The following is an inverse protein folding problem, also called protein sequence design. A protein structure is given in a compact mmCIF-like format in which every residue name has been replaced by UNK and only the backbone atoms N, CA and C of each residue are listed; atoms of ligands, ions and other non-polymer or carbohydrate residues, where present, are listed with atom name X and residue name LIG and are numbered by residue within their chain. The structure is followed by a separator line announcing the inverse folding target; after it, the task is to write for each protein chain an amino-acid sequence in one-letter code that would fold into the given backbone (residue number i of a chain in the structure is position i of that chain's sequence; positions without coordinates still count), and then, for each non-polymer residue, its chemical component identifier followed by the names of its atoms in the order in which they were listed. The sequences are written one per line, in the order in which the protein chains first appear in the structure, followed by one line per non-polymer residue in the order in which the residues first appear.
data_IF_147210414859
#
_entry.id   IF_147210414859
#
_cell.length_a   1.000
_cell.length_b   1.000
_cell.length_c   1.000
_cell.angle_alpha   90.00
_cell.angle_beta   90.00
_cell.angle_gamma   90.00
#
_symmetry.space_group_name_H-M   'P 1'
#
loop_
_entity.id
_entity.type
_entity.pdbx_description
1 polymer ?
#
# COMPACT_ATOMS: atom_id res chain seq x y z
N UNK A 1 -9.76 -7.70 6.92
CA UNK A 1 -10.66 -8.23 6.05
C UNK A 1 -11.65 -6.93 5.41
N UNK A 2 -12.18 -6.45 6.55
CA UNK A 2 -13.41 -5.14 6.49
C UNK A 2 -12.57 -4.14 5.17
N UNK A 3 -11.63 -3.21 5.39
CA UNK A 3 -10.92 -2.77 4.08
C UNK A 3 -10.73 -3.31 3.14
N UNK A 4 -10.41 -4.55 2.49
CA UNK A 4 -9.89 -5.40 2.02
C UNK A 4 -11.06 -5.66 0.96
N UNK A 5 -12.30 -5.46 1.17
CA UNK A 5 -13.72 -5.97 0.98
C UNK A 5 -13.91 -5.04 0.35
N UNK A 6 -13.99 -3.71 1.16
CA UNK A 6 -14.48 -2.75 0.48
C UNK A 6 -13.69 -2.31 -0.89
N UNK A 7 -12.58 -2.43 -1.16
CA UNK A 7 -11.44 -2.29 -2.38
C UNK A 7 -12.20 -3.31 -3.48
N UNK A 8 -12.51 -5.04 -2.82
CA UNK A 8 -12.72 -5.58 -3.41
C UNK A 8 -13.78 -5.46 -4.23
N UNK A 9 -15.19 -4.51 -3.79
CA UNK A 9 -16.24 -4.07 -3.66
C UNK A 9 -16.78 -2.65 -4.99
N UNK A 10 -15.16 -1.99 -5.41
CA UNK A 10 -15.37 -1.12 -6.23
C UNK A 10 -15.69 -1.80 -7.92
N UNK A 11 -15.74 -0.97 -8.69
CA UNK A 11 -15.97 -0.99 -10.30
C UNK A 11 -15.06 -1.21 -11.07
N UNK A 12 -14.57 -1.95 -11.94
CA UNK A 12 -13.42 -2.17 -12.77
C UNK A 12 -13.41 -1.44 -13.70
N UNK A 13 -13.89 -0.30 -13.68
CA UNK A 13 -13.37 1.19 -14.62
C UNK A 13 -12.95 2.32 -13.94
N UNK A 14 -12.45 1.96 -12.39
CA UNK A 14 -11.79 2.78 -11.21
C UNK A 14 -10.36 2.53 -11.30
N UNK A 15 -10.13 3.30 -12.11
CA UNK A 15 -8.20 2.41 -12.29
C UNK A 15 -7.35 3.36 -10.94
N UNK A 16 -7.82 3.68 -9.95
CA UNK A 16 -6.90 4.27 -8.90
C UNK A 16 -8.15 4.95 -7.99
N UNK A 17 -7.51 4.66 -6.44
CA UNK A 17 -8.36 4.91 -5.37
C UNK A 17 -7.71 5.55 -4.66
N UNK A 18 -7.86 6.50 -3.51
CA UNK A 18 -7.09 6.59 -2.00
C UNK A 18 -8.24 6.49 -0.70
N UNK A 19 -7.88 5.33 -0.52
CA UNK A 19 -8.56 4.75 0.61
C UNK A 19 -8.02 6.07 2.27
N UNK A 20 -8.98 6.50 2.78
CA UNK A 20 -8.50 7.01 3.89
C UNK A 20 -9.10 6.39 5.53
N UNK A 21 -8.48 5.93 6.32
CA UNK A 21 -8.95 5.43 7.38
C UNK A 21 -8.52 5.40 8.57
N UNK A 22 -8.75 4.40 9.63
CA UNK A 22 -7.96 4.29 10.70
C UNK A 22 -6.62 3.16 10.76
N UNK A 23 -6.14 3.54 12.18
CA UNK A 23 -5.02 2.26 12.58
C UNK A 23 -6.02 1.96 13.45
N UNK A 24 -5.65 0.17 13.53
CA UNK A 24 -4.50 -0.43 13.26
C UNK A 24 -5.13 -1.09 11.62
N UNK A 25 -6.80 -0.63 11.09
CA UNK A 25 -6.93 -1.75 10.43
C UNK A 25 -6.14 -1.06 8.92
N UNK A 26 -6.07 0.17 8.86
CA UNK A 26 -5.32 0.80 7.42
C UNK A 26 -3.92 -0.07 7.24
N UNK A 27 -3.23 0.27 8.23
CA UNK A 27 -1.59 -0.45 8.55
C UNK A 27 -1.34 -1.89 8.14
N UNK A 28 -2.54 -2.47 8.69
CA UNK A 28 -2.60 -3.72 8.15
C UNK A 28 -3.09 -4.70 6.96
N UNK A 29 -3.84 -3.46 6.35
CA UNK A 29 -4.34 -3.50 5.28
C UNK A 29 -3.04 -3.34 3.90
N UNK A 30 -2.46 -2.37 4.72
CA UNK A 30 -1.03 -2.01 3.18
C UNK A 30 -0.08 -2.76 3.85
N UNK A 31 0.37 -3.22 4.95
CA UNK A 31 0.58 -4.56 5.03
C UNK A 31 0.68 -5.99 4.51
N UNK A 32 -0.77 -6.27 4.80
CA UNK A 32 -1.02 -7.66 4.08
C UNK A 32 -1.23 -7.76 2.79
N UNK A 33 -1.61 -6.49 1.80
CA UNK A 33 -1.18 -5.93 0.31
C UNK A 33 0.05 -6.17 -0.13
N UNK A 34 0.84 -5.58 0.73
CA UNK A 34 2.11 -6.12 -0.24
C UNK A 34 2.53 -7.84 -0.39
N UNK A 35 3.45 -7.54 -1.55
CA UNK A 35 3.75 -8.82 -1.77
C UNK A 35 5.02 -9.33 -1.78
N UNK A 36 5.39 -10.78 -1.71
CA UNK A 36 7.40 -10.74 -1.48
C UNK A 36 7.35 -10.56 -2.40
N UNK A 37 7.45 -9.84 -3.64
CA UNK A 37 8.04 -9.31 -3.93
C UNK A 37 8.97 -8.14 -3.61
N UNK A 38 8.85 -7.77 -2.35
CA UNK A 38 9.29 -6.28 -1.97
C UNK A 38 10.92 -6.64 -1.75
N UNK A 39 11.46 -7.72 -1.95
CA UNK A 39 12.59 -8.24 -2.51
C UNK A 39 13.24 -8.06 -3.92
N UNK A 40 12.25 -7.58 -4.85
CA UNK A 40 12.34 -6.69 -6.06
C UNK A 40 12.30 -5.32 -5.40
N UNK A 41 12.87 -5.04 -4.82
CA UNK A 41 13.21 -3.56 -4.60
C UNK A 41 12.90 -3.15 -5.85
N UNK A 42 12.47 -1.61 -6.48
CA UNK A 42 12.72 -0.26 -6.81
C UNK A 42 13.99 -0.45 -7.34
N UNK A 43 14.37 -0.88 -8.81
CA UNK A 43 15.67 -0.88 -9.73
C UNK A 43 16.11 0.34 -9.57
N UNK A 44 15.42 1.55 -8.67
CA UNK A 44 15.55 2.85 -9.22
C UNK A 44 15.75 4.07 -8.17
N UNK A 45 15.64 3.36 -6.54
CA UNK A 45 15.97 4.28 -5.94
C UNK A 45 17.02 3.21 -5.03
N UNK A 46 18.54 3.38 -4.51
CA UNK A 46 19.17 2.85 -4.11
C UNK A 46 18.98 3.80 -2.29
N UNK A 47 19.21 3.06 -1.47
CA UNK A 47 18.90 3.44 0.23
C UNK A 47 17.49 3.59 1.01
N UNK A 48 16.36 3.11 -0.39
CA UNK A 48 15.38 3.23 1.34
C UNK A 48 14.69 2.26 0.68
N UNK A 49 14.34 1.33 2.06
CA UNK A 49 13.59 0.09 1.85
C UNK A 49 12.20 0.83 2.67
N UNK A 50 11.15 1.14 1.76
CA UNK A 50 9.83 1.38 2.13
C UNK A 50 9.03 0.40 2.86
N UNK A 51 9.41 -1.18 2.49
CA UNK A 51 8.54 -1.76 3.60
C UNK A 51 9.19 -2.16 4.95
N UNK A 52 10.45 -1.58 5.20
CA UNK A 52 11.13 -1.55 6.42
C UNK A 52 10.37 -0.46 7.45
N UNK A 53 10.65 0.72 6.43
CA UNK A 53 9.93 1.90 7.23
C UNK A 53 8.31 1.53 7.57
N UNK A 54 8.06 1.16 6.44
CA UNK A 54 5.98 1.21 6.97
C UNK A 54 6.03 -0.06 8.32
N UNK A 55 6.58 -0.78 8.08
CA UNK A 55 6.67 -2.52 9.09
C UNK A 55 7.21 -1.78 10.76
N UNK A 56 8.16 -0.78 10.76
CA UNK A 56 8.09 -0.02 12.05
C UNK A 56 7.30 0.91 12.37
N UNK A 57 7.03 1.43 11.54
CA UNK A 57 5.65 2.43 12.12
C UNK A 57 4.67 2.93 10.77
N UNK A 58 3.60 3.25 10.70
CA UNK A 58 2.44 3.35 10.10
C UNK A 58 1.88 5.08 11.14
N UNK A 59 2.40 5.99 10.96
CA UNK A 59 1.51 7.59 12.01
C UNK A 59 0.89 8.44 11.53
N UNK A 60 -0.24 8.68 12.03
CA UNK A 60 -1.20 9.36 10.97
C UNK A 60 0.06 10.47 10.19
N UNK A 61 -1.13 10.50 8.92
CA UNK A 61 -1.03 11.24 7.60
C UNK A 61 0.01 10.49 7.07
N UNK A 62 0.66 9.28 7.39
CA UNK A 62 1.66 8.48 6.19
C UNK A 62 0.24 8.00 4.82
N UNK A 63 1.09 7.90 4.00
CA UNK A 63 0.37 7.73 2.67
C UNK A 63 1.82 6.25 1.99
N UNK A 64 1.33 5.56 1.65
CA UNK A 64 1.27 4.08 1.21
C UNK A 64 0.54 4.21 -0.16
N UNK A 65 1.68 4.14 -1.46
CA UNK A 65 1.10 3.62 -2.70
C UNK A 65 1.72 2.28 -2.85
N UNK A 66 0.36 1.80 -3.63
CA UNK A 66 1.04 0.21 -3.81
C UNK A 66 -0.22 0.24 -5.51
N UNK A 67 0.93 -0.52 -5.76
CA UNK A 67 0.13 -0.60 -7.46
C UNK A 67 0.09 -2.39 -7.19
N UNK A 68 -0.80 -2.72 -7.79
CA UNK A 68 -1.60 -4.38 -8.73
C UNK A 68 -1.84 -4.13 -9.75
N UNK A 69 -1.21 -5.58 -10.25
CA UNK A 69 -1.38 -5.92 -11.93
C UNK A 69 -2.37 -6.63 -11.21
N UNK A 70 -3.60 -6.69 -11.86
CA UNK A 70 -5.50 -6.98 -11.55
C UNK A 70 -5.98 -6.77 -12.82
N UNK A 71 -6.89 -7.41 -13.48
CA UNK A 71 -8.23 -7.11 -14.55
C UNK A 71 -9.06 -6.63 -13.69
N UNK A 72 -9.44 -6.71 -12.44
CA UNK A 72 -10.53 -6.26 -11.60
C UNK A 72 -10.05 -6.77 -10.27
N UNK A 73 -11.09 -5.16 -9.75
CA UNK A 73 -10.83 -5.04 -8.02
C UNK A 73 -11.05 -6.18 -7.02
N UNK A 74 -12.08 -7.30 -7.93
CA UNK A 74 -12.11 -8.53 -6.90
C UNK A 74 -11.10 -9.25 -6.61
N UNK A 75 -10.08 -9.56 -7.95
CA UNK A 75 -8.72 -9.91 -7.43
C UNK A 75 -7.86 -9.51 -6.74
N UNK A 76 -7.93 -7.89 -5.97
CA UNK A 76 -6.99 -7.90 -5.36
C UNK A 76 -7.15 -8.75 -3.61
N UNK A 77 -6.02 -9.22 -3.51
CA UNK A 77 -5.17 -10.27 -2.88
C UNK A 77 -4.55 -9.94 -1.82
N UNK A 78 -4.18 -10.54 -0.30
CA UNK A 78 -2.96 -10.49 0.53
C UNK A 78 -1.72 -10.78 -0.13
N UNK A 79 -0.68 -10.20 -0.48
CA UNK A 79 0.50 -10.17 -0.84
C UNK A 79 0.19 -9.87 -2.60
N UNK A 80 -0.95 -9.03 -3.22
CA UNK A 80 -0.96 -8.89 -4.52
C UNK A 80 -0.49 -7.71 -5.03
N UNK A 81 -0.06 -6.55 -4.25
CA UNK A 81 0.36 -5.29 -4.79
C UNK A 81 2.17 -4.95 -4.30
N UNK A 82 2.47 -4.42 -4.56
CA UNK A 82 3.59 -3.47 -4.99
C UNK A 82 3.74 -2.52 -4.36
N UNK A 83 4.90 -1.95 -2.83
CA UNK A 83 4.93 -1.08 -2.34
C UNK A 83 6.22 -0.29 -3.70
N UNK A 84 5.00 0.99 -3.96
CA UNK A 84 5.78 1.83 -4.91
C UNK A 84 6.46 3.14 -3.91
N UNK A 85 5.54 3.49 -2.78
CA UNK A 85 6.43 4.27 -2.34
C UNK A 85 5.78 4.28 -0.65
N UNK A 86 6.47 4.82 0.34
CA UNK A 86 5.26 4.90 1.56
C UNK A 86 6.45 6.33 2.71
N UNK A 87 4.82 7.36 2.29
CA UNK A 87 5.65 8.97 2.74
C UNK A 87 5.41 9.04 4.54
N UNK A 88 5.94 9.91 5.14
CA UNK A 88 5.30 10.13 6.32
C UNK A 88 5.14 12.01 6.59
N UNK A 89 4.30 12.44 7.39
CA UNK A 89 4.68 13.84 7.35
C UNK A 89 6.03 14.52 7.52
N UNK A 90 6.88 13.92 8.13
CA UNK A 90 8.08 14.32 8.67
C UNK A 90 9.22 14.03 7.24
N UNK A 91 8.50 13.47 6.05
CA UNK A 91 9.86 12.85 4.85
C UNK A 91 9.64 14.08 4.38
N UNK A 92 8.07 14.84 4.28
CA UNK A 92 7.76 16.31 3.56
C UNK A 92 8.51 17.55 4.46
N UNK A 93 9.68 18.29 4.20
CA UNK A 93 10.02 19.26 4.73
C UNK A 93 9.70 20.39 4.22
N UNK A 94 8.86 21.30 4.44
CA UNK A 94 8.50 23.06 3.51
C UNK A 94 10.32 23.46 3.60
#
# INVERSE_FOLDING_TARGET
MELLNRLQGLADNVGTVLLIGHNPGLERLALGLTGKQAERQAENIPGEDFLARMAIKFPTAALAILEAEIESWRDLKAGGALLRQFIRPKDIAD
#
